data_IF_406623874839
#
_entry.id   IF_406623874839
#
_cell.length_a   1.000
_cell.length_b   1.000
_cell.length_c   1.000
_cell.angle_alpha   90.00
_cell.angle_beta   90.00
_cell.angle_gamma   90.00
#
_symmetry.space_group_name_H-M   'P 1'
#
loop_
_entity.id
_entity.type
_entity.pdbx_description
1 polymer ?
#
# COMPACT_ATOMS: atom_id res chain seq x y z
N UNK A 1 -8.43 -17.25 -7.30
CA UNK A 1 -7.28 -17.59 -6.50
C UNK A 1 -6.12 -17.59 -7.62
N UNK A 2 -6.70 -17.84 -8.94
CA UNK A 2 -5.58 -17.68 -10.04
C UNK A 2 -4.84 -16.51 -10.08
N UNK A 3 -5.64 -15.67 -10.44
CA UNK A 3 -4.93 -14.24 -10.35
C UNK A 3 -3.87 -13.38 -8.96
N UNK A 4 -4.54 -14.02 -7.73
CA UNK A 4 -3.16 -13.88 -6.67
C UNK A 4 -1.69 -14.65 -7.22
N UNK A 5 -2.16 -15.87 -7.55
CA UNK A 5 -0.90 -16.87 -7.90
C UNK A 5 -0.20 -16.56 -8.82
N UNK A 6 -0.99 -15.87 -10.08
CA UNK A 6 0.11 -15.28 -11.48
C UNK A 6 0.77 -13.85 -10.95
N UNK A 7 -0.27 -12.77 -10.19
CA UNK A 7 0.43 -11.32 -9.70
C UNK A 7 1.98 -12.16 -9.06
N UNK A 8 1.51 -13.14 -7.64
CA UNK A 8 2.48 -13.36 -6.49
C UNK A 8 3.88 -14.31 -7.48
N UNK A 9 3.90 -14.72 -8.49
CA UNK A 9 5.20 -15.01 -9.52
C UNK A 9 6.18 -14.09 -10.13
N UNK A 10 5.04 -12.89 -10.55
CA UNK A 10 5.56 -11.93 -11.11
C UNK A 10 6.68 -11.36 -10.42
N UNK A 11 6.35 -11.56 -8.91
CA UNK A 11 7.27 -10.40 -7.76
C UNK A 11 8.71 -11.54 -7.37
N UNK A 12 9.31 -11.26 -7.40
CA UNK A 12 10.94 -11.46 -6.70
C UNK A 12 10.21 -12.21 -5.72
N UNK A 13 11.05 -13.49 -4.98
CA UNK A 13 10.49 -14.20 -4.10
C UNK A 13 10.90 -13.28 -2.81
N UNK A 14 12.17 -12.50 -3.09
CA UNK A 14 12.64 -11.62 -1.30
C UNK A 14 11.75 -10.44 -1.26
N UNK A 15 10.93 -10.09 -2.45
CA UNK A 15 9.99 -9.13 -2.07
C UNK A 15 8.20 -9.36 -2.08
N UNK A 16 7.84 -10.36 -2.42
CA UNK A 16 6.72 -11.24 -1.91
C UNK A 16 6.15 -11.09 -0.76
N UNK A 17 6.91 -10.82 0.54
CA UNK A 17 6.42 -10.93 1.94
C UNK A 17 5.60 -9.44 1.87
N UNK A 18 6.76 -7.70 1.77
CA UNK A 18 6.37 -6.94 1.27
C UNK A 18 5.11 -6.94 0.32
N UNK A 19 4.74 -7.41 -0.97
CA UNK A 19 3.73 -7.31 -2.18
C UNK A 19 2.47 -7.75 -1.49
N UNK A 20 2.83 -8.62 -0.44
CA UNK A 20 1.64 -8.94 0.28
C UNK A 20 0.92 -8.24 1.78
N UNK A 21 1.59 -7.05 2.15
CA UNK A 21 1.54 -6.10 2.99
C UNK A 21 1.30 -5.18 2.54
N UNK A 22 1.61 -4.72 1.25
CA UNK A 22 0.97 -3.35 0.03
C UNK A 22 0.07 -3.69 -0.02
N UNK A 23 -0.82 -4.91 -0.72
CA UNK A 23 -1.68 -5.52 -1.05
C UNK A 23 -2.88 -5.10 -0.26
N UNK A 24 -2.32 -5.70 1.49
CA UNK A 24 -3.31 -5.83 2.33
C UNK A 24 -3.63 -4.61 3.06
N UNK A 25 -2.59 -3.25 2.79
CA UNK A 25 -2.87 -1.82 3.37
C UNK A 25 -3.99 -1.32 1.97
N UNK A 26 -3.43 -1.50 0.64
CA UNK A 26 -4.75 -0.96 -0.25
C UNK A 26 -5.97 -1.30 0.13
N UNK A 27 -6.13 -2.86 0.01
CA UNK A 27 -7.45 -3.32 1.13
C UNK A 27 -8.33 -2.75 2.10
N UNK A 28 -7.54 -2.28 2.78
CA UNK A 28 -7.79 -1.86 4.11
C UNK A 28 -8.35 -0.93 3.62
N UNK A 29 -7.40 0.18 2.97
CA UNK A 29 -7.82 1.89 2.94
C UNK A 29 -8.88 1.88 1.93
N UNK A 30 -9.15 1.05 0.66
CA UNK A 30 -10.46 0.96 0.62
C UNK A 30 -11.96 0.49 1.03
N UNK A 31 -11.92 -0.11 2.14
CA UNK A 31 -12.71 -0.23 2.63
C UNK A 31 -12.38 0.68 3.90
N UNK A 32 -12.11 1.60 4.36
CA UNK A 32 -11.75 2.52 5.25
C UNK A 32 -12.71 3.48 4.47
N UNK A 33 -11.83 4.04 3.31
CA UNK A 33 -12.64 5.12 2.46
C UNK A 33 -14.04 4.70 2.18
N UNK A 34 -14.57 3.63 1.62
CA UNK A 34 -15.78 3.51 1.74
C UNK A 34 -16.48 3.63 2.23
N UNK A 35 -16.16 3.14 3.91
CA UNK A 35 -17.20 3.20 4.91
C UNK A 35 -17.33 4.91 5.47
N UNK A 36 -16.47 5.51 5.05
CA UNK A 36 -16.51 6.72 5.36
C UNK A 36 -17.48 7.77 4.21
N UNK A 37 -17.27 7.16 2.91
CA UNK A 37 -18.38 7.92 2.30
C UNK A 37 -19.70 7.00 1.98
N UNK A 38 -19.69 6.06 3.33
CA UNK A 38 -21.27 5.16 2.82
C UNK A 38 -21.76 5.90 4.57
N UNK A 39 -21.21 6.38 5.44
CA UNK A 39 -21.07 6.85 6.86
C UNK A 39 -21.19 8.36 6.74
N UNK A 40 -20.50 9.31 6.26
CA UNK A 40 -19.71 10.70 6.58
C UNK A 40 -20.45 11.28 5.47
N UNK A 41 -21.24 10.52 4.46
CA UNK A 41 -21.38 11.38 2.56
C UNK A 41 -20.79 11.53 2.07
N UNK A 42 -19.03 11.85 2.66
CA UNK A 42 -17.64 12.05 2.04
C UNK A 42 -17.77 11.30 0.40
N UNK A 43 -17.62 12.52 -0.77
CA UNK A 43 -17.49 12.20 -2.09
C UNK A 43 -16.48 11.28 -2.21
N UNK A 44 -16.44 10.06 -2.98
CA UNK A 44 -15.64 8.77 -3.36
C UNK A 44 -14.70 9.70 -3.95
N UNK A 45 -13.10 9.63 -3.61
CA UNK A 45 -11.82 10.17 -4.18
C UNK A 45 -10.86 9.29 -4.61
N UNK A 46 -10.99 9.12 -5.78
CA UNK A 46 -9.71 8.10 -6.33
C UNK A 46 -8.34 8.53 -5.48
N UNK A 47 -8.07 9.69 -6.11
CA UNK A 47 -6.72 10.55 -5.27
C UNK A 47 -6.85 10.56 -3.96
N UNK A 48 -7.78 10.98 -3.31
CA UNK A 48 -7.23 11.07 -1.92
C UNK A 48 -6.83 9.36 -1.45
N UNK A 49 -7.58 8.23 -1.56
CA UNK A 49 -7.40 6.76 -1.58
C UNK A 49 -5.68 6.79 -2.04
N UNK A 50 -5.35 7.47 -3.45
CA UNK A 50 -3.97 6.85 -3.70
C UNK A 50 -2.78 7.72 -2.98
N UNK A 51 -3.77 8.86 -2.54
CA UNK A 51 -2.08 9.71 -1.23
C UNK A 51 -2.39 9.27 -0.16
N UNK A 52 -3.70 8.96 0.39
CA UNK A 52 -3.28 8.37 1.88
C UNK A 52 -2.49 6.72 2.10
N UNK A 53 -3.10 6.00 0.65
CA UNK A 53 -2.27 4.63 0.48
C UNK A 53 -0.64 4.88 0.29
N UNK A 54 -0.06 5.96 -0.50
CA UNK A 54 1.29 6.15 -0.32
C UNK A 54 2.13 6.55 1.26
N UNK A 55 1.24 7.56 1.86
CA UNK A 55 1.51 8.43 3.20
C UNK A 55 1.53 6.93 4.09
N UNK A 56 0.67 5.70 4.14
CA UNK A 56 0.48 4.67 5.13
C UNK A 56 1.93 3.62 4.89
N UNK A 57 2.11 3.61 3.46
CA UNK A 57 3.04 2.87 2.74
C UNK A 57 4.16 3.41 3.54
N UNK A 58 4.40 5.20 3.44
CA UNK A 58 6.18 5.73 3.59
C UNK A 58 6.02 5.13 5.34
N UNK A 59 4.68 5.70 6.25
CA UNK A 59 4.77 5.67 7.39
C UNK A 59 5.20 3.87 8.14
N UNK A 60 4.58 3.55 7.53
CA UNK A 60 5.11 2.05 7.66
C UNK A 60 6.83 1.64 7.23
N UNK A 61 7.19 1.87 6.35
CA UNK A 61 8.43 1.91 6.59
C UNK A 61 9.12 2.91 7.08
N UNK A 62 8.90 3.80 7.72
CA UNK A 62 9.82 4.42 8.61
C UNK A 62 9.62 3.84 10.16
N UNK A 63 8.52 3.31 10.57
CA UNK A 63 8.22 2.19 11.41
C UNK A 63 8.71 0.61 11.55
N UNK A 64 9.55 0.60 10.59
CA UNK A 64 10.88 -0.52 10.31
C UNK A 64 9.78 -2.07 9.46
N UNK A 65 9.32 -1.46 8.51
CA UNK A 65 8.40 -2.41 7.30
C UNK A 65 9.69 -2.72 6.38
N UNK A 66 10.52 -3.48 6.88
CA UNK A 66 11.65 -3.74 5.87
C UNK A 66 10.81 -4.50 4.14
N UNK A 67 9.65 -4.75 4.54
CA UNK A 67 9.44 -5.27 2.92
C UNK A 67 8.64 -4.56 1.93
N UNK A 68 7.97 -3.79 2.86
CA UNK A 68 7.63 -2.54 2.26
C UNK A 68 8.68 -1.30 1.43
N UNK A 69 9.65 -1.30 2.65
CA UNK A 69 11.17 -0.79 2.19
C UNK A 69 11.85 -1.23 0.77
N UNK A 70 11.66 -2.86 0.86
CA UNK A 70 12.07 -3.22 -0.48
C UNK A 70 11.53 -3.13 -1.97
N UNK A 71 10.57 -2.76 -1.72
CA UNK A 71 9.53 -2.18 -2.71
C UNK A 71 9.75 -0.68 -3.56
N UNK A 72 10.45 0.08 -2.53
CA UNK A 72 11.09 1.04 -3.30
C UNK A 72 10.13 2.73 -2.41
N UNK A 73 9.04 2.08 -1.04
CA UNK A 73 8.45 2.94 -0.66
C UNK A 73 8.30 4.16 0.44
N UNK A 74 10.25 3.87 0.34
CA UNK A 74 11.01 5.31 0.85
C UNK A 74 11.59 6.06 -0.12
N UNK A 75 11.37 7.84 -0.43
CA UNK A 75 12.06 8.38 -1.12
C UNK A 75 13.52 8.61 -0.19
N UNK A 76 14.53 7.43 -0.97
CA UNK A 76 16.20 8.15 -0.87
C UNK A 76 16.21 9.12 -0.62
N UNK A 77 16.47 10.23 0.62
CA UNK A 77 17.29 11.23 0.79
C UNK A 77 18.16 11.13 -0.21
N UNK A 78 18.47 11.92 -0.87
CA UNK A 78 19.86 11.79 -1.71
C UNK A 78 20.96 12.98 -0.70
N UNK A 79 21.70 12.77 0.10
CA UNK A 79 23.06 13.12 0.58
C UNK A 79 23.23 14.41 -0.46
N UNK A 80 23.02 15.48 -0.18
CA UNK A 80 23.82 16.68 -0.84
C UNK A 80 25.26 16.66 -0.62
#
# INVERSE_FOLDING_TARGET
MQWWRGCRRRVPKEQRRGFNSMITLGAWLIWKHRNSCALEGTNPSMTRLIDGFMEECQLWCLAGAKGLRSLGFVQVEHPN
#
